data_IF_006385730245
#
_entry.id   IF_006385730245
#
_cell.length_a   1.000
_cell.length_b   1.000
_cell.length_c   1.000
_cell.angle_alpha   90.00
_cell.angle_beta   90.00
_cell.angle_gamma   90.00
#
_symmetry.space_group_name_H-M   'P 1'
#
loop_
_entity.id
_entity.type
_entity.pdbx_description
1 polymer ?
#
# COMPACT_ATOMS: atom_id res chain seq x y z
N UNK A 1 -13.65 20.79 11.17
CA UNK A 1 -12.76 19.58 11.10
C UNK A 1 -13.41 18.22 10.47
N UNK A 2 -13.42 17.56 9.41
CA UNK A 2 -13.72 15.91 8.97
C UNK A 2 -13.40 15.47 10.18
N UNK A 3 -14.94 14.25 10.30
CA UNK A 3 -14.59 13.98 11.47
C UNK A 3 -14.06 12.09 11.27
N UNK A 4 -14.21 11.92 10.10
CA UNK A 4 -14.12 10.38 9.27
C UNK A 4 -13.93 10.71 7.58
N UNK A 5 -12.88 9.73 7.46
CA UNK A 5 -13.59 9.40 5.83
C UNK A 5 -14.25 8.32 5.51
N UNK A 6 -14.58 8.34 4.16
CA UNK A 6 -15.23 7.21 3.95
C UNK A 6 -14.53 5.96 2.90
N UNK A 7 -14.67 5.15 2.86
CA UNK A 7 -14.16 4.29 2.16
C UNK A 7 -15.01 3.85 0.77
N UNK A 8 -14.59 3.93 -0.24
CA UNK A 8 -15.31 3.57 -1.64
C UNK A 8 -15.42 2.55 -1.91
N UNK A 9 -13.99 2.35 -1.66
CA UNK A 9 -13.60 0.39 -2.18
C UNK A 9 -12.16 0.44 -1.52
N UNK A 10 -11.74 -1.00 -1.83
CA UNK A 10 -10.53 -1.51 -1.45
C UNK A 10 -9.86 -2.76 -2.38
N UNK A 11 -8.94 -2.89 -2.94
CA UNK A 11 -8.46 -3.97 -3.95
C UNK A 11 -7.12 -4.75 -3.24
N UNK A 12 -7.20 -5.88 -3.32
CA UNK A 12 -6.05 -6.16 -3.01
C UNK A 12 -5.19 -7.54 -4.20
N UNK A 13 -3.73 -6.78 -3.90
CA UNK A 13 -2.98 -8.13 -5.08
C UNK A 13 -1.67 -8.66 -4.68
N UNK A 14 -2.32 -9.98 -4.58
CA UNK A 14 -1.22 -10.60 -3.97
C UNK A 14 -0.60 -12.44 -4.51
N UNK A 15 0.42 -12.56 -4.90
CA UNK A 15 0.52 -13.51 -5.75
C UNK A 15 0.50 -14.92 -5.02
N UNK A 16 1.05 -14.89 -3.40
CA UNK A 16 1.09 -15.60 -2.85
C UNK A 16 -0.58 -15.91 -2.12
N UNK A 17 -1.45 -16.10 -2.86
CA UNK A 17 -2.86 -16.58 -2.05
C UNK A 17 -3.05 -17.51 -1.47
N UNK A 18 -2.27 -18.02 -0.88
CA UNK A 18 -1.80 -19.25 0.36
C UNK A 18 -1.80 -18.35 1.49
N UNK A 19 -1.13 -17.12 1.62
CA UNK A 19 -1.20 -16.09 2.44
C UNK A 19 -2.76 -15.27 3.25
N UNK A 20 -3.24 -15.49 2.07
CA UNK A 20 -4.67 -14.83 2.24
C UNK A 20 -5.70 -15.81 2.46
N UNK A 21 -5.66 -17.16 2.03
CA UNK A 21 -6.25 -17.82 2.26
C UNK A 21 -6.93 -18.13 3.65
N UNK A 22 -5.66 -18.78 4.42
CA UNK A 22 -6.29 -18.41 5.86
C UNK A 22 -7.38 -17.07 6.38
N UNK A 23 -8.09 -16.10 5.32
CA UNK A 23 -7.95 -15.07 6.20
C UNK A 23 -9.58 -15.09 5.79
N UNK A 24 -9.58 -16.42 4.47
CA UNK A 24 -10.80 -15.72 3.33
C UNK A 24 -10.83 -14.34 2.69
N UNK A 25 -9.74 -13.71 2.60
CA UNK A 25 -9.75 -12.29 1.87
C UNK A 25 -9.18 -12.74 0.38
N UNK A 26 -10.38 -11.92 -0.53
CA UNK A 26 -10.29 -11.95 -2.02
C UNK A 26 -8.83 -11.28 -1.98
N UNK A 27 -8.30 -11.88 -3.49
CA UNK A 27 -7.12 -11.05 -3.99
C UNK A 27 -7.18 -11.12 -5.48
N UNK A 28 -6.44 -10.77 -6.03
CA UNK A 28 -6.42 -10.78 -7.40
C UNK A 28 -4.91 -11.19 -7.75
N UNK A 29 -4.53 -11.88 -9.40
CA UNK A 29 -2.95 -12.03 -9.25
C UNK A 29 -2.63 -10.49 -10.23
N UNK A 30 -1.39 -10.68 -10.13
CA UNK A 30 -0.98 -8.96 -11.42
C UNK A 30 -1.74 -9.52 -12.71
N UNK A 31 -2.46 -8.18 -12.90
CA UNK A 31 -3.19 -8.04 -14.00
C UNK A 31 -2.06 -7.47 -14.95
N UNK A 32 -1.09 -7.85 -16.05
CA UNK A 32 -0.08 -7.86 -17.07
C UNK A 32 -0.85 -6.87 -18.23
N UNK A 33 -1.74 -6.65 -18.25
CA UNK A 33 -2.61 -5.62 -19.38
C UNK A 33 -2.78 -4.84 -18.89
N UNK A 34 -3.39 -4.44 -17.36
CA UNK A 34 -2.96 -3.12 -17.19
C UNK A 34 -2.11 -2.14 -17.23
N UNK A 35 -0.87 -2.53 -17.62
CA UNK A 35 0.25 -1.24 -18.31
C UNK A 35 1.15 -2.24 -19.43
N UNK A 36 1.26 -1.24 -20.25
CA UNK A 36 1.55 -1.18 -21.76
C UNK A 36 2.76 -1.60 -22.04
N UNK A 37 3.40 -3.02 -22.46
CA UNK A 37 4.27 -3.64 -22.58
C UNK A 37 5.33 -3.21 -22.45
N UNK A 38 5.89 -1.79 -23.54
CA UNK A 38 7.27 -1.36 -23.36
C UNK A 38 7.41 -0.97 -21.89
N UNK A 39 6.12 -0.16 -20.85
CA UNK A 39 6.60 -0.12 -19.87
C UNK A 39 6.80 -1.01 -18.86
N UNK A 40 6.25 -2.54 -18.78
CA UNK A 40 6.26 -4.02 -18.44
C UNK A 40 7.55 -3.95 -18.46
N UNK A 41 8.04 -4.01 -19.17
CA UNK A 41 9.55 -4.55 -19.56
C UNK A 41 10.66 -3.94 -18.57
N UNK A 42 10.15 -2.42 -18.27
CA UNK A 42 10.81 -1.68 -17.30
C UNK A 42 10.29 -1.79 -15.78
N UNK A 43 9.47 -2.20 -15.72
CA UNK A 43 8.80 -2.02 -14.37
C UNK A 43 9.05 -3.26 -13.13
N UNK A 44 9.49 -3.11 -12.19
CA UNK A 44 9.26 -4.36 -11.33
C UNK A 44 8.32 -5.09 -11.34
N UNK A 45 8.03 -6.35 -10.19
CA UNK A 45 7.27 -6.71 -9.87
C UNK A 45 6.24 -6.28 -8.49
N UNK A 46 7.28 -5.53 -7.88
CA UNK A 46 6.36 -4.63 -6.97
C UNK A 46 5.65 -3.55 -7.33
N UNK A 47 5.65 -2.65 -8.32
CA UNK A 47 5.06 -1.95 -8.86
C UNK A 47 4.01 -2.50 -9.66
N UNK A 48 4.06 -3.62 -10.88
CA UNK A 48 3.17 -4.10 -11.34
C UNK A 48 1.85 -4.55 -10.36
N UNK A 49 2.14 -5.11 -9.09
CA UNK A 49 1.07 -5.51 -8.17
C UNK A 49 0.90 -4.58 -7.87
N UNK A 50 1.30 -3.67 -7.37
CA UNK A 50 1.21 -2.13 -6.72
C UNK A 50 -0.17 -1.33 -7.55
N UNK A 51 0.34 -1.65 -8.96
CA UNK A 51 -0.36 -0.76 -9.96
C UNK A 51 -1.75 -1.55 -9.88
N UNK A 52 -1.49 -2.93 -10.54
CA UNK A 52 -2.60 -3.89 -10.07
C UNK A 52 -3.97 -3.52 -8.85
N UNK A 53 -3.37 -3.62 -7.88
CA UNK A 53 -4.59 -3.58 -6.62
C UNK A 53 -5.35 -1.56 -6.88
N UNK A 54 -4.14 -0.96 -7.14
CA UNK A 54 -4.70 0.62 -7.05
C UNK A 54 -5.31 0.84 -8.69
N UNK A 55 -5.24 0.45 -9.90
CA UNK A 55 -6.56 -0.17 -10.97
C UNK A 55 -8.10 -0.51 -10.48
N UNK A 56 -7.46 -2.15 -9.93
CA UNK A 56 -8.84 -2.86 -9.33
C UNK A 56 -9.79 -1.75 -8.16
N UNK A 57 -9.04 -0.74 -7.45
CA UNK A 57 -9.84 -0.35 -6.17
C UNK A 57 -10.69 1.16 -7.08
N UNK A 58 -9.82 1.72 -7.82
CA UNK A 58 -10.00 2.83 -9.08
C UNK A 58 -11.09 2.27 -9.36
N UNK A 59 -11.05 1.02 -10.45
CA UNK A 59 -12.41 0.85 -10.98
C UNK A 59 -13.83 0.62 -10.19
N UNK A 60 -13.74 -0.44 -9.40
CA UNK A 60 -14.73 -0.43 -7.90
C UNK A 60 -15.10 0.61 -7.63
N UNK A 61 -14.55 2.00 -7.39
CA UNK A 61 -15.02 3.07 -6.61
C UNK A 61 -15.66 3.80 -7.85
N UNK A 62 -15.40 3.84 -9.89
CA UNK A 62 -15.80 4.51 -10.46
C UNK A 62 -15.09 5.93 -10.57
N UNK A 63 -13.53 6.09 -10.03
CA UNK A 63 -12.99 7.09 -9.59
C UNK A 63 -12.13 7.61 -11.05
N UNK A 64 -12.28 8.97 -11.07
CA UNK A 64 -11.41 9.16 -12.15
C UNK A 64 -9.57 9.67 -12.19
N UNK A 65 -9.40 8.56 -12.49
CA UNK A 65 -7.19 8.46 -12.32
C UNK A 65 -6.83 9.76 -12.91
N UNK A 66 -7.23 10.09 -13.89
CA UNK A 66 -6.16 11.03 -14.41
C UNK A 66 -6.64 12.34 -13.05
N UNK A 67 -7.62 12.92 -12.44
CA UNK A 67 -7.63 13.37 -11.56
C UNK A 67 -7.24 12.90 -10.45
N UNK A 68 -7.07 12.25 -9.74
CA UNK A 68 -6.94 11.14 -8.61
C UNK A 68 -5.83 11.06 -7.45
N UNK A 69 -5.59 12.44 -7.00
CA UNK A 69 -4.36 12.55 -5.88
C UNK A 69 -4.25 11.40 -5.27
N UNK A 70 -3.09 10.93 -4.99
CA UNK A 70 -2.50 9.77 -4.67
C UNK A 70 -0.99 9.13 -3.45
N UNK A 71 -1.53 8.18 -2.58
CA UNK A 71 -0.23 8.17 -1.53
C UNK A 71 0.00 6.80 -2.00
N UNK A 72 1.47 6.73 -2.58
CA UNK A 72 2.09 5.00 -2.32
C UNK A 72 2.65 5.01 -1.16
N UNK A 73 2.38 3.97 -0.39
CA UNK A 73 2.99 3.83 1.38
C UNK A 73 3.68 2.19 1.21
N UNK A 74 5.13 2.46 1.43
CA UNK A 74 5.64 1.45 1.13
C UNK A 74 6.90 1.24 2.46
N UNK A 75 7.44 0.22 2.66
CA UNK A 75 8.36 0.41 3.74
C UNK A 75 9.83 0.07 2.70
N UNK A 76 10.03 -0.57 1.62
CA UNK A 76 10.83 -0.99 0.98
C UNK A 76 11.23 0.09 0.08
N UNK A 77 10.04 0.20 -0.86
CA UNK A 77 10.11 0.43 -2.31
C UNK A 77 10.20 -0.55 -3.13
N UNK A 78 11.48 -0.16 -3.82
CA UNK A 78 12.03 -0.88 -4.96
C UNK A 78 13.29 -1.14 -4.65
N UNK A 79 13.16 -1.69 -3.22
CA UNK A 79 14.21 -2.20 -2.60
C UNK A 79 15.14 -3.59 -3.10
N UNK A 80 14.80 -4.55 -4.33
CA UNK A 80 15.82 -5.50 -4.94
C UNK A 80 16.15 -4.87 -6.44
N UNK A 81 15.54 -3.49 -6.18
CA UNK A 81 16.45 -2.89 -7.45
C UNK A 81 17.51 -2.14 -7.13
N UNK A 82 17.26 -1.26 -5.91
CA UNK A 82 18.17 -0.85 -4.99
C UNK A 82 19.46 -1.67 -4.53
N UNK A 83 19.32 -3.23 -3.83
CA UNK A 83 20.32 -3.78 -3.45
C UNK A 83 21.26 -4.59 -4.72
N UNK A 84 20.61 -4.79 -5.62
CA UNK A 84 21.04 -5.04 -7.31
C UNK A 84 22.13 -4.02 -7.41
N UNK A 85 21.42 -2.85 -7.36
CA UNK A 85 22.63 -2.05 -7.75
C UNK A 85 23.55 -1.74 -6.86
N UNK A 86 23.12 -1.75 -5.64
CA UNK A 86 24.38 -1.44 -4.27
C UNK A 86 25.81 -2.66 -4.41
N UNK A 87 25.28 -4.17 -4.70
CA UNK A 87 26.11 -5.17 -5.22
C UNK A 87 26.71 -4.71 -6.22
N UNK A 88 26.39 -3.89 -6.99
CA UNK A 88 27.46 -3.57 -8.38
C UNK A 88 29.06 -2.69 -7.81
N UNK A 89 27.96 -2.16 -6.60
CA UNK A 89 29.33 -0.80 -6.16
C UNK A 89 30.83 -1.63 -6.38
N UNK A 90 31.00 -2.81 -5.90
CA UNK A 90 32.35 -2.74 -5.48
C UNK A 90 33.03 -3.30 -7.00
N UNK A 91 32.46 -3.31 -7.98
CA UNK A 91 33.28 -4.02 -9.38
C UNK A 91 33.47 -2.83 -10.10
N UNK A 92 34.84 -2.20 -10.70
CA UNK A 92 34.68 -1.65 -11.07
C UNK A 92 34.97 -1.73 -12.86
N UNK A 93 34.49 -2.99 -13.54
CA UNK A 93 34.71 -3.03 -15.02
C UNK A 93 32.76 -3.31 -14.40
N UNK A 94 31.78 -2.88 -13.79
CA UNK A 94 30.37 -3.23 -13.98
C UNK A 94 29.81 -2.17 -14.26
N UNK A 95 28.99 -1.72 -15.18
CA UNK A 95 27.96 -0.36 -15.35
C UNK A 95 26.79 -0.90 -15.23
N UNK A 96 26.83 0.56 -14.26
CA UNK A 96 25.34 0.75 -13.41
C UNK A 96 24.47 1.13 -14.52
N UNK A 97 22.93 0.12 -14.66
CA UNK A 97 22.03 0.48 -15.57
C UNK A 97 21.43 1.34 -15.55
N UNK A 98 21.29 2.79 -16.27
CA UNK A 98 20.31 3.99 -15.75
C UNK A 98 18.82 3.59 -15.96
N UNK A 99 18.08 2.75 -16.27
CA UNK A 99 17.25 1.85 -16.23
C UNK A 99 16.53 1.72 -15.05
N UNK A 100 17.48 0.71 -14.37
CA UNK A 100 17.32 0.25 -12.78
C UNK A 100 17.83 1.24 -11.82
N UNK A 101 18.52 2.38 -12.07
CA UNK A 101 19.13 3.69 -11.30
C UNK A 101 17.66 4.08 -11.51
N UNK A 102 16.96 4.97 -12.31
CA UNK A 102 15.99 5.31 -12.70
C UNK A 102 14.11 4.43 -12.09
N UNK A 103 14.77 3.65 -11.31
CA UNK A 103 13.78 2.65 -10.77
C UNK A 103 14.02 2.26 -9.86
N UNK A 104 15.28 2.84 -8.69
CA UNK A 104 15.70 2.51 -7.37
C UNK A 104 15.11 3.29 -6.81
N UNK A 105 14.67 4.81 -6.82
CA UNK A 105 13.77 5.62 -5.82
C UNK A 105 12.58 5.17 -5.11
N UNK A 106 12.14 5.68 -4.41
CA UNK A 106 11.32 4.94 -3.88
C UNK A 106 9.93 5.36 -4.18
N UNK A 107 9.52 6.35 -4.71
CA UNK A 107 8.29 6.90 -5.74
C UNK A 107 8.68 6.41 -6.99
N UNK A 108 9.44 5.53 -7.27
CA UNK A 108 9.21 4.50 -8.68
C UNK A 108 7.77 4.27 -9.06
N UNK A 109 6.79 3.39 -8.10
CA UNK A 109 5.92 2.93 -8.23
C UNK A 109 4.84 4.54 -8.48
N UNK A 110 4.90 5.44 -7.47
CA UNK A 110 4.09 6.50 -7.82
C UNK A 110 4.39 7.27 -9.21
N UNK A 111 5.91 7.24 -9.57
CA UNK A 111 5.79 7.69 -10.60
C UNK A 111 5.72 7.14 -12.12
N UNK A 112 5.21 5.82 -12.27
CA UNK A 112 4.33 4.77 -13.07
C UNK A 112 2.83 4.86 -12.81
N UNK A 113 2.62 5.37 -11.85
CA UNK A 113 1.28 5.55 -11.98
C UNK A 113 0.53 6.82 -12.30
N UNK A 114 1.54 7.75 -12.29
CA UNK A 114 0.91 9.13 -12.83
C UNK A 114 0.99 8.56 -14.50
N UNK A 115 2.27 8.57 -15.04
CA UNK A 115 2.72 7.99 -16.04
C UNK A 115 1.62 7.31 -16.86
N UNK A 116 0.98 6.45 -16.18
CA UNK A 116 0.26 5.30 -16.64
C UNK A 116 -1.34 6.12 -16.81
N UNK A 117 -1.72 6.78 -15.70
CA UNK A 117 -3.05 7.26 -15.70
C UNK A 117 -2.91 8.71 -16.34
N UNK A 118 -1.79 9.25 -17.09
CA UNK A 118 -1.32 10.95 -17.00
C UNK A 118 -1.97 11.64 -16.13
N UNK A 119 -1.68 11.43 -14.67
CA UNK A 119 -2.43 12.10 -13.85
C UNK A 119 -1.82 12.87 -13.28
N UNK A 120 -1.80 14.29 -13.16
CA UNK A 120 -1.17 15.74 -12.51
C UNK A 120 -1.85 16.24 -11.36
N UNK A 121 -2.40 14.95 -10.31
CA UNK A 121 -2.83 15.36 -9.12
C UNK A 121 -1.44 15.23 -8.48
N UNK A 122 -1.57 15.51 -7.50
CA UNK A 122 -0.37 15.29 -6.56
C UNK A 122 -0.21 13.88 -5.58
N UNK A 123 0.84 13.59 -6.00
CA UNK A 123 1.20 11.99 -5.82
C UNK A 123 2.46 12.12 -4.52
N UNK A 124 1.92 11.39 -3.34
CA UNK A 124 2.77 10.94 -2.15
C UNK A 124 4.06 9.82 -2.55
N UNK A 125 4.72 9.20 -2.07
CA UNK A 125 5.77 8.44 -1.55
C UNK A 125 6.09 8.37 -0.12
N UNK A 126 5.71 7.64 0.50
CA UNK A 126 5.72 7.59 1.98
C UNK A 126 6.58 6.35 2.55
N UNK A 127 7.72 6.30 3.28
CA UNK A 127 7.73 5.31 4.33
C UNK A 127 8.17 5.50 5.97
N UNK A 128 7.59 4.80 6.92
CA UNK A 128 7.24 4.94 8.28
C UNK A 128 7.67 3.77 8.97
N UNK A 129 8.33 2.56 8.29
CA UNK A 129 8.78 1.57 8.79
C UNK A 129 7.48 0.74 9.22
N UNK A 130 7.43 0.58 10.59
CA UNK A 130 6.09 -0.54 10.66
C UNK A 130 4.79 0.50 10.81
N UNK A 131 4.98 2.19 10.99
CA UNK A 131 4.02 2.78 10.85
C UNK A 131 3.37 3.19 9.58
N UNK A 132 4.32 2.82 8.66
CA UNK A 132 4.10 2.97 7.21
C UNK A 132 2.83 3.22 7.01
N UNK A 133 1.40 2.23 6.90
CA UNK A 133 0.28 2.42 6.61
C UNK A 133 -0.58 3.27 7.56
N UNK A 134 -0.33 3.39 8.94
CA UNK A 134 -0.99 4.27 9.69
C UNK A 134 -0.63 5.76 8.94
N UNK A 135 0.49 6.46 8.64
CA UNK A 135 1.17 7.73 7.86
C UNK A 135 0.92 7.70 6.63
N UNK A 136 0.37 6.74 6.09
CA UNK A 136 -0.32 7.02 4.45
C UNK A 136 -1.53 7.02 5.10
N UNK A 137 -2.76 6.99 6.13
CA UNK A 137 -3.23 7.26 5.85
C UNK A 137 -3.75 8.65 6.68
N UNK A 138 -2.96 9.24 7.27
CA UNK A 138 -2.54 10.32 7.75
C UNK A 138 -2.24 11.12 6.51
N UNK A 139 -1.36 10.85 6.01
CA UNK A 139 -1.29 11.88 4.55
C UNK A 139 -2.47 12.17 3.85
N UNK A 140 -3.28 10.61 3.85
CA UNK A 140 -4.64 11.00 2.88
C UNK A 140 -5.64 12.00 3.38
N UNK A 141 -5.69 12.19 4.97
CA UNK A 141 -6.44 12.67 5.47
C UNK A 141 -5.85 14.11 5.54
N UNK A 142 -4.63 14.18 5.67
CA UNK A 142 -4.13 15.69 6.00
C UNK A 142 -4.56 16.60 4.59
N UNK A 143 -4.32 15.56 3.15
CA UNK A 143 -4.83 16.01 1.88
C UNK A 143 -6.16 16.28 2.15
N UNK A 144 -6.96 15.39 2.21
CA UNK A 144 -8.64 15.50 2.03
C UNK A 144 -9.08 16.62 3.20
N UNK A 145 -8.61 17.36 3.95
CA UNK A 145 -8.71 18.38 4.94
C UNK A 145 -8.14 19.20 4.44
N UNK A 146 -7.25 19.86 3.40
CA UNK A 146 -7.50 21.08 2.54
C UNK A 146 -7.97 21.20 1.49
N UNK A 147 -8.15 19.90 0.98
CA UNK A 147 -9.18 19.56 -0.71
C UNK A 147 -10.04 18.32 -0.44
N UNK A 148 -10.99 18.78 -0.40
CA UNK A 148 -12.49 17.52 -0.46
C UNK A 148 -12.07 16.97 -2.10
N UNK A 149 -12.99 15.43 -1.75
CA UNK A 149 -12.76 14.89 -2.73
C UNK A 149 -12.46 13.41 -2.34
N UNK A 150 -11.82 12.90 -3.40
CA UNK A 150 -11.42 11.50 -3.49
C UNK A 150 -9.65 11.78 -3.29
N UNK A 151 -9.28 10.63 -2.96
CA UNK A 151 -7.96 10.01 -3.02
C UNK A 151 -7.46 8.71 -2.56
N UNK A 152 -6.07 8.35 -3.38
CA UNK A 152 -6.33 7.01 -3.75
C UNK A 152 -5.29 6.51 -2.77
N UNK A 153 -5.32 5.72 -1.63
CA UNK A 153 -4.15 4.64 -0.60
C UNK A 153 -3.07 3.87 -0.72
N UNK A 154 -2.06 3.67 -1.76
CA UNK A 154 -1.45 2.36 -2.12
C UNK A 154 -0.51 1.77 -0.99
N UNK A 155 -0.72 0.45 -0.37
CA UNK A 155 0.47 -0.05 0.52
C UNK A 155 0.69 -1.38 -0.35
N UNK A 156 2.06 -1.24 -0.19
CA UNK A 156 2.96 -2.40 -0.88
C UNK A 156 3.97 -2.62 -0.20
N UNK A 157 4.54 -4.02 -0.76
CA UNK A 157 5.92 -4.62 -0.27
C UNK A 157 6.26 -5.82 -1.35
N UNK A 158 7.22 -6.14 -1.33
CA UNK A 158 7.33 -6.69 -2.10
C UNK A 158 8.77 -8.20 -1.70
N UNK A 159 9.40 -8.94 -1.79
CA UNK A 159 10.12 -9.60 -1.14
C UNK A 159 11.82 -8.99 -1.20
N UNK A 160 12.31 -9.10 -0.06
CA UNK A 160 13.40 -9.13 0.35
C UNK A 160 14.47 -9.58 0.15
N UNK A 161 15.92 -9.40 -0.11
CA UNK A 161 17.14 -10.36 -0.10
C UNK A 161 17.50 -10.43 1.56
N UNK A 162 17.20 -12.12 1.98
CA UNK A 162 17.06 -12.37 3.04
C UNK A 162 18.16 -12.15 4.14
N UNK A 163 19.48 -11.66 3.49
CA UNK A 163 20.37 -11.17 4.16
C UNK A 163 20.18 -9.83 5.06
N UNK A 164 19.34 -8.93 4.11
CA UNK A 164 19.46 -7.52 4.77
C UNK A 164 18.69 -7.36 5.85
N UNK A 165 17.44 -7.77 6.06
CA UNK A 165 16.46 -7.51 7.64
C UNK A 165 15.32 -8.66 7.84
N UNK A 166 16.06 -9.99 8.27
CA UNK A 166 15.08 -11.09 8.27
C UNK A 166 14.27 -10.51 9.60
N UNK A 167 12.84 -10.82 9.50
CA UNK A 167 11.79 -11.47 8.52
C UNK A 167 11.14 -10.97 7.71
N UNK A 168 11.75 -9.75 7.44
CA UNK A 168 11.19 -8.75 6.55
C UNK A 168 11.25 -9.22 4.99
N UNK A 169 10.01 -8.69 4.21
CA UNK A 169 9.90 -9.04 2.93
C UNK A 169 10.00 -10.54 2.73
N UNK A 170 9.29 -11.84 3.13
CA UNK A 170 9.09 -13.14 3.15
C UNK A 170 8.25 -13.26 2.05
N UNK A 171 6.88 -12.22 2.06
CA UNK A 171 6.12 -12.29 1.30
C UNK A 171 5.51 -11.09 0.45
N UNK A 172 4.88 -11.02 -0.59
CA UNK A 172 4.96 -10.05 -1.32
C UNK A 172 3.12 -9.65 -1.75
N UNK A 173 2.70 -8.48 -0.92
CA UNK A 173 1.13 -7.72 -0.60
C UNK A 173 1.50 -6.35 -1.29
N UNK A 174 0.26 -6.07 -1.89
CA UNK A 174 -0.42 -4.81 -2.05
C UNK A 174 -1.73 -4.92 -1.82
N UNK A 175 -2.49 -3.56 -1.39
CA UNK A 175 -3.47 -3.39 -1.23
C UNK A 175 -3.78 -2.25 -1.60
N UNK A 176 -4.88 -1.55 -2.24
CA UNK A 176 -5.36 0.08 -1.90
C UNK A 176 -6.69 0.30 -1.73
N UNK A 177 -6.85 1.49 -1.36
CA UNK A 177 -7.43 2.06 -0.93
C UNK A 177 -8.72 2.91 -1.69
N UNK A 178 -9.84 3.45 -2.26
CA UNK A 178 -9.97 4.69 -2.41
C UNK A 178 -10.58 5.09 -1.04
N UNK A 179 -10.16 6.48 -0.82
CA UNK A 179 -10.73 7.06 0.30
C UNK A 179 -11.39 8.66 -0.15
N UNK A 180 -12.63 8.93 0.58
CA UNK A 180 -13.56 10.18 0.19
C UNK A 180 -13.73 10.83 1.32
N UNK A 181 -14.05 12.41 1.38
CA UNK A 181 -15.22 12.73 2.07
C UNK A 181 -16.73 12.87 2.00
N UNK A 182 -17.02 12.37 0.80
CA UNK A 182 -18.64 11.96 0.49
C UNK A 182 -18.72 10.75 0.78
N UNK A 183 -19.70 10.20 1.11
CA UNK A 183 -20.45 8.97 2.06
C UNK A 183 -20.81 8.29 0.75
N UNK A 184 -21.42 9.13 -0.28
CA UNK A 184 -22.26 8.08 -1.73
C UNK A 184 -21.18 6.97 -2.10
N UNK A 185 -21.93 5.76 -2.47
CA UNK A 185 -21.28 4.67 -2.77
C UNK A 185 -20.55 4.25 -1.91
N UNK A 186 -20.19 4.37 -0.50
CA UNK A 186 -19.43 4.08 0.69
C UNK A 186 -19.47 2.69 0.65
N UNK A 187 -18.37 1.93 1.36
CA UNK A 187 -18.51 0.46 2.01
C UNK A 187 -18.23 0.58 3.15
N UNK A 188 -17.83 1.67 3.97
CA UNK A 188 -17.53 1.92 5.08
C UNK A 188 -16.66 3.57 5.53
N UNK A 189 -16.80 3.74 6.82
CA UNK A 189 -16.07 4.95 7.07
C UNK A 189 -14.54 4.30 8.17
N UNK A 190 -13.67 4.78 8.44
CA UNK A 190 -12.21 5.06 9.22
C UNK A 190 -12.37 6.56 9.78
N UNK A 191 -12.08 6.41 11.07
CA UNK A 191 -11.54 8.05 11.58
C UNK A 191 -10.46 8.27 11.76
N UNK A 192 -9.91 9.48 12.01
CA UNK A 192 -8.69 9.71 11.82
C UNK A 192 -7.54 9.07 12.78
N UNK A 193 -6.47 8.52 12.72
CA UNK A 193 -5.33 7.16 13.09
C UNK A 193 -5.25 8.14 14.45
N UNK A 194 -5.22 7.59 15.84
CA UNK A 194 -4.75 8.13 16.54
C UNK A 194 -3.91 6.52 17.36
N UNK A 195 -2.79 7.27 18.03
CA UNK A 195 -2.10 6.42 19.19
C UNK A 195 -2.81 6.05 20.44
N UNK A 196 -2.98 4.45 20.33
CA UNK A 196 -3.91 3.56 21.30
C UNK A 196 -3.25 3.39 22.67
N UNK A 197 -3.87 3.14 23.80
CA UNK A 197 -3.39 2.12 25.07
C UNK A 197 -3.43 0.96 24.43
N UNK A 198 -3.56 0.52 23.10
CA UNK A 198 -3.38 -0.95 23.14
C UNK A 198 -1.76 -1.28 23.05
N UNK A 199 -1.44 -2.88 23.41
CA UNK A 199 -0.40 -3.42 23.53
C UNK A 199 0.13 -3.86 22.41
N UNK A 200 1.18 -4.38 21.73
CA UNK A 200 1.21 -5.69 20.48
C UNK A 200 0.62 -7.03 21.01
N UNK A 201 1.15 -7.26 22.45
CA UNK A 201 0.24 -8.62 22.93
C UNK A 201 -1.16 -8.70 22.99
N UNK A 202 -1.94 -7.79 22.43
CA UNK A 202 -3.16 -7.69 22.38
C UNK A 202 -3.45 -7.96 21.02
N UNK A 203 -2.83 -7.83 20.15
CA UNK A 203 -2.97 -8.25 19.08
C UNK A 203 -3.08 -9.47 18.70
N UNK A 204 -4.05 -9.73 17.40
CA UNK A 204 -3.85 -10.71 16.76
C UNK A 204 -2.15 -11.66 16.39
N UNK A 205 -1.69 -12.98 17.16
CA UNK A 205 -0.59 -13.72 16.84
C UNK A 205 -0.52 -13.95 15.84
N UNK A 206 -1.06 -14.20 14.52
CA UNK A 206 -1.21 -15.04 13.24
C UNK A 206 -0.91 -13.42 12.37
N UNK A 207 -1.43 -12.43 12.69
CA UNK A 207 -1.55 -11.20 11.66
C UNK A 207 -0.11 -10.51 12.13
N UNK A 208 0.31 -10.47 13.22
CA UNK A 208 1.52 -9.71 13.89
C UNK A 208 2.81 -10.87 13.14
N UNK A 209 2.84 -11.84 13.16
CA UNK A 209 3.79 -12.56 12.20
C UNK A 209 3.78 -12.46 10.75
N UNK A 210 2.72 -12.29 10.28
CA UNK A 210 2.39 -12.37 9.02
C UNK A 210 2.74 -10.85 8.50
N UNK A 211 2.15 -9.53 9.58
CA UNK A 211 2.62 -8.28 8.96
C UNK A 211 4.89 -8.11 9.29
N UNK A 212 4.62 -9.20 9.98
CA UNK A 212 6.84 -9.07 10.70
C UNK A 212 7.20 -9.54 9.58
N UNK A 213 6.29 -10.66 8.19
CA UNK A 213 7.19 -10.69 6.87
C UNK A 213 6.96 -9.97 5.73
N UNK A 214 5.77 -9.72 5.90
CA UNK A 214 5.34 -8.35 4.89
C UNK A 214 4.64 -7.07 5.57
N UNK A 215 5.34 -6.23 5.61
CA UNK A 215 4.86 -4.74 6.47
C UNK A 215 3.76 -4.57 5.94
N UNK A 216 3.45 -4.24 4.45
CA UNK A 216 2.22 -3.75 3.82
C UNK A 216 0.98 -4.52 3.87
N UNK A 217 0.91 -5.74 4.71
CA UNK A 217 -0.26 -6.61 5.60
C UNK A 217 -0.36 -5.83 6.73
N UNK A 218 -0.15 -4.91 7.19
CA UNK A 218 -0.70 -3.80 8.22
C UNK A 218 -2.31 -3.42 8.17
N UNK A 219 -2.57 -3.40 6.92
CA UNK A 219 -3.78 -3.47 6.22
C UNK A 219 -4.97 -4.08 6.10
N UNK A 220 -4.42 -5.38 6.60
CA UNK A 220 -5.34 -6.77 7.15
C UNK A 220 -6.35 -6.53 7.79
N UNK A 221 -6.37 -6.27 9.37
CA UNK A 221 -7.50 -6.01 10.44
C UNK A 221 -8.62 -4.77 9.65
N UNK A 222 -8.07 -3.86 8.64
CA UNK A 222 -9.26 -2.90 7.92
C UNK A 222 -10.04 -3.84 7.22
N UNK A 223 -9.33 -4.77 6.40
CA UNK A 223 -9.95 -5.42 4.70
C UNK A 223 -10.65 -6.42 5.67
N UNK A 224 -10.60 -7.19 6.88
CA UNK A 224 -11.48 -7.91 7.52
C UNK A 224 -12.56 -6.46 8.33
N UNK A 225 -12.38 -6.71 8.87
CA UNK A 225 -13.64 -5.38 9.31
C UNK A 225 -14.17 -5.07 7.95
N UNK A 226 -14.03 -4.77 7.05
CA UNK A 226 -14.72 -4.03 5.54
C UNK A 226 -15.75 -5.90 5.03
N UNK A 227 -14.89 -6.65 5.42
CA UNK A 227 -15.20 -7.75 4.71
C UNK A 227 -16.34 -8.53 5.62
N UNK A 228 -16.12 -8.32 6.84
CA UNK A 228 -17.29 -9.28 7.84
C UNK A 228 -18.03 -8.01 8.10
N UNK A 229 -18.25 -6.69 7.44
CA UNK A 229 -19.29 -5.51 8.03
C UNK A 229 -19.40 -5.52 9.55
N UNK A 230 -18.06 -5.49 10.12
CA UNK A 230 -18.25 -5.22 11.61
C UNK A 230 -17.41 -4.09 11.66
N UNK A 231 -18.46 -3.30 12.58
CA UNK A 231 -17.51 -1.91 12.86
C UNK A 231 -16.60 -2.38 14.50
N UNK A 232 -15.67 -1.44 14.65
CA UNK A 232 -14.88 -1.32 15.61
C UNK A 232 -13.04 -0.99 15.66
N UNK A 233 -12.48 -0.76 16.66
CA UNK A 233 -11.48 -0.38 16.65
C UNK A 233 -10.14 -1.33 15.81
N UNK A 234 -9.84 -0.69 14.80
CA UNK A 234 -8.72 -1.16 14.04
C UNK A 234 -7.75 -1.16 14.14
N UNK A 235 -6.37 -1.88 14.43
CA UNK A 235 -5.31 -1.44 14.72
C UNK A 235 -4.48 -1.07 12.89
N UNK A 236 -3.36 -0.62 13.05
CA UNK A 236 -2.66 0.39 11.42
C UNK A 236 -1.37 0.14 11.86
N UNK A 237 -0.87 -0.49 12.77
CA UNK A 237 0.68 -1.08 12.86
C UNK A 237 0.64 -2.38 13.75
N UNK A 238 1.68 -3.01 14.22
CA UNK A 238 2.02 -3.65 14.93
C UNK A 238 3.15 -3.75 15.85
N UNK A 239 3.89 -2.65 15.59
CA UNK A 239 5.14 -2.30 16.74
C UNK A 239 4.51 -0.54 17.56
N UNK A 240 4.88 -0.64 19.01
CA UNK A 240 4.47 0.86 19.64
C UNK A 240 5.09 1.66 19.36
N UNK A 241 4.66 2.95 19.55
CA UNK A 241 3.53 3.22 19.70
C UNK A 241 2.19 2.45 18.60
N UNK A 242 0.91 1.70 19.61
CA UNK A 242 0.23 1.09 18.34
C UNK A 242 -0.85 1.96 18.09
N UNK A 243 -1.15 2.40 16.74
CA UNK A 243 -1.92 3.36 15.86
C UNK A 243 -3.31 2.75 15.51
N UNK A 244 -4.10 3.20 15.90
CA UNK A 244 -5.84 2.45 15.98
C UNK A 244 -6.68 3.40 15.30
N UNK A 245 -7.42 2.54 14.42
CA UNK A 245 -8.75 3.87 14.31
C UNK A 245 -9.87 3.96 14.31
N UNK A 246 -10.63 3.87 14.67
CA UNK A 246 -12.57 3.54 14.71
C UNK A 246 -12.77 3.07 13.20
N UNK A 247 -13.58 2.16 13.16
CA UNK A 247 -14.01 1.91 11.60
C UNK A 247 -15.88 1.57 11.49
N UNK A 248 -16.37 2.08 10.75
CA UNK A 248 -17.75 2.08 11.01
C UNK A 248 -18.50 1.43 9.24
N UNK A 249 -19.65 0.48 9.71
CA UNK A 249 -20.22 -0.03 8.56
C UNK A 249 -21.02 0.91 7.97
#
# INVERSE_FOLDING_TARGET
MMKQLFIKSAAVCCPEVALLAALDLRSSDIDKSLIPAGMRRRTSMTTRMAITAAKHACTQANSDTQNLASVFASLGGEIQVTDALCRLLPDENELLSPTQFHNSVHNTTAGYWGILNKCQAPTTAIAAADDTFAMGLIEVWAQLQQEPGERLLVCYDELWPQYLAPPIGQSAFACAFVLSTEIDQSIGAITMPQVSQLKQQDLKVDWVKLTESAPAAAVIPLLLALQDKQSGLVPLNIKAPIWTSQFEV
#
